data_IF_689882911413
#
_entry.id   IF_689882911413
#
_cell.length_a   1.000
_cell.length_b   1.000
_cell.length_c   1.000
_cell.angle_alpha   90.00
_cell.angle_beta   90.00
_cell.angle_gamma   90.00
#
_symmetry.space_group_name_H-M   'P 1'
#
loop_
_entity.id
_entity.type
_entity.pdbx_description
1 polymer ?
#
# COMPACT_ATOMS: atom_id res chain seq x y z
N UNK A 1 3.77 2.40 2.23
CA UNK A 1 2.29 1.22 2.88
C UNK A 1 3.28 0.21 3.02
N UNK A 2 4.52 -0.21 2.79
CA UNK A 2 4.77 -1.66 3.24
C UNK A 2 5.65 -2.23 4.75
N UNK A 3 5.80 -0.74 5.38
CA UNK A 3 6.25 -0.80 6.58
C UNK A 3 4.98 -0.47 7.48
N UNK A 4 3.74 -0.02 7.06
CA UNK A 4 2.83 0.36 7.78
C UNK A 4 1.87 -1.25 7.81
N UNK A 5 1.78 -1.80 6.72
CA UNK A 5 1.29 -3.12 6.84
C UNK A 5 2.31 -4.08 7.73
N UNK A 6 3.48 -3.77 7.64
CA UNK A 6 4.55 -4.67 8.59
C UNK A 6 4.13 -4.56 10.08
N UNK A 7 4.05 -3.03 10.21
CA UNK A 7 3.14 -2.90 11.69
C UNK A 7 1.57 -3.25 12.06
N UNK A 8 1.13 -3.42 11.15
CA UNK A 8 -0.55 -3.52 11.03
C UNK A 8 -0.13 -5.21 11.33
N UNK A 9 0.57 -6.51 11.11
CA UNK A 9 0.63 -7.79 11.13
C UNK A 9 0.99 -8.01 12.27
N UNK A 10 1.70 -7.16 12.84
CA UNK A 10 2.14 -7.23 14.14
C UNK A 10 1.65 -6.85 15.53
N UNK A 11 0.32 -6.26 14.80
CA UNK A 11 -0.89 -5.57 15.75
C UNK A 11 -0.57 -4.12 16.41
N UNK A 12 -0.08 -4.05 15.64
CA UNK A 12 0.19 -2.29 16.08
C UNK A 12 -0.62 -1.34 15.42
N UNK A 13 -1.77 -0.92 16.25
CA UNK A 13 -2.83 -0.25 15.38
C UNK A 13 -2.84 1.35 15.67
N UNK A 14 -1.71 1.71 16.08
CA UNK A 14 -1.62 2.91 16.06
C UNK A 14 -0.98 3.98 16.04
N UNK A 15 -1.36 4.81 14.76
CA UNK A 15 -0.62 5.49 13.49
C UNK A 15 -1.31 7.16 13.64
N UNK A 16 0.07 8.03 14.20
CA UNK A 16 -0.29 9.00 14.57
C UNK A 16 0.72 10.23 13.62
N UNK A 17 0.05 11.06 12.71
CA UNK A 17 0.65 12.09 12.18
C UNK A 17 0.77 13.09 13.12
N UNK A 18 1.71 14.05 12.58
CA UNK A 18 2.10 14.94 13.90
C UNK A 18 1.74 16.58 12.86
N UNK A 19 0.62 17.50 12.85
CA UNK A 19 -0.23 18.46 12.69
C UNK A 19 0.85 19.44 12.75
N UNK A 20 1.79 19.58 13.64
CA UNK A 20 2.60 21.13 13.68
C UNK A 20 4.21 20.70 13.01
N UNK A 21 4.22 19.83 12.69
CA UNK A 21 5.87 19.55 11.84
C UNK A 21 5.37 19.76 10.62
N UNK A 22 6.05 20.06 9.29
CA UNK A 22 5.97 20.27 8.10
C UNK A 22 7.55 19.70 7.64
N UNK A 23 7.50 18.62 6.81
CA UNK A 23 9.01 17.72 6.55
C UNK A 23 8.90 18.39 5.10
N UNK A 24 9.65 19.02 4.60
CA UNK A 24 9.72 19.30 3.30
C UNK A 24 10.19 17.93 2.20
N UNK A 25 10.05 17.77 1.61
CA UNK A 25 10.30 16.83 0.35
C UNK A 25 10.90 16.78 -0.82
N UNK A 26 11.80 17.34 -0.52
CA UNK A 26 12.91 18.12 -1.67
C UNK A 26 13.30 16.59 -2.76
N UNK A 27 12.89 15.09 -2.57
CA UNK A 27 13.19 14.22 -3.05
C UNK A 27 12.21 14.20 -4.47
N UNK A 28 12.55 13.68 -5.48
CA UNK A 28 12.38 13.52 -6.87
C UNK A 28 13.14 14.47 -8.09
N UNK A 29 13.13 15.19 -7.94
CA UNK A 29 13.19 16.10 -9.41
C UNK A 29 14.56 15.48 -9.95
N UNK A 30 15.57 15.05 -8.89
CA UNK A 30 16.92 14.38 -9.70
C UNK A 30 16.25 12.99 -9.94
N UNK A 31 16.16 12.04 -9.13
CA UNK A 31 15.49 11.15 -8.96
C UNK A 31 14.97 10.43 -10.61
N UNK A 32 13.67 11.65 -10.63
CA UNK A 32 13.16 11.02 -11.77
C UNK A 32 13.53 11.37 -13.45
N UNK A 33 14.52 12.80 -13.47
CA UNK A 33 15.24 12.85 -14.68
C UNK A 33 16.25 11.95 -14.67
N UNK A 34 16.96 10.74 -13.76
CA UNK A 34 17.83 10.15 -13.82
C UNK A 34 17.84 9.05 -15.14
N UNK A 35 18.47 8.62 -15.71
CA UNK A 35 18.23 7.90 -17.17
C UNK A 35 19.01 5.94 -16.30
N UNK A 36 19.67 5.90 -14.82
CA UNK A 36 20.18 5.21 -14.80
C UNK A 36 19.22 4.34 -13.69
N UNK A 37 18.30 5.44 -12.87
CA UNK A 37 17.05 4.50 -12.02
C UNK A 37 16.44 4.11 -12.22
N UNK A 38 16.00 2.54 -12.42
CA UNK A 38 14.96 1.70 -12.70
C UNK A 38 13.73 2.22 -11.90
N UNK A 39 12.94 2.33 -12.35
CA UNK A 39 11.09 2.96 -11.48
C UNK A 39 11.19 1.66 -11.01
N UNK A 40 11.39 1.81 -9.72
CA UNK A 40 10.59 0.48 -8.83
C UNK A 40 9.07 0.66 -8.90
N UNK A 41 8.47 -0.61 -9.48
CA UNK A 41 6.94 -0.50 -8.98
C UNK A 41 6.24 -0.85 -7.93
N UNK A 42 6.39 -0.15 -6.78
CA UNK A 42 6.38 -0.16 -5.44
C UNK A 42 4.66 -0.90 -5.50
N UNK A 43 3.91 -0.19 -5.98
CA UNK A 43 2.58 -0.74 -5.82
C UNK A 43 2.57 -2.26 -6.21
N UNK A 44 3.07 -2.74 -7.58
CA UNK A 44 3.52 -4.12 -8.14
C UNK A 44 4.21 -5.08 -7.10
N UNK A 45 5.19 -4.41 -6.73
CA UNK A 45 5.58 -5.35 -5.65
C UNK A 45 5.05 -5.57 -4.32
N UNK A 46 4.21 -4.45 -3.42
CA UNK A 46 3.26 -4.10 -2.62
C UNK A 46 2.30 -5.22 -2.81
N UNK A 47 1.88 -5.55 -3.56
CA UNK A 47 0.63 -6.34 -4.26
C UNK A 47 1.38 -8.10 -4.45
N UNK A 48 2.31 -7.92 -4.76
CA UNK A 48 3.41 -9.43 -5.01
C UNK A 48 3.29 -10.06 -3.81
N UNK A 49 3.66 -9.21 -2.63
CA UNK A 49 4.45 -9.82 -1.67
C UNK A 49 2.82 -9.67 -0.54
N UNK A 50 1.91 -8.96 -0.11
CA UNK A 50 1.11 -8.42 0.48
C UNK A 50 0.06 -9.44 -0.05
N UNK A 51 0.21 -9.74 -1.39
CA UNK A 51 -1.58 -9.88 -1.66
C UNK A 51 -2.68 -9.04 -1.92
N UNK A 52 -2.48 -7.71 -1.48
CA UNK A 52 -3.17 -6.56 -1.11
C UNK A 52 -2.68 -5.44 -2.22
N UNK A 53 -3.33 -4.37 -2.32
CA UNK A 53 -2.64 -3.16 -3.35
C UNK A 53 -2.57 -1.91 -2.03
N UNK A 54 -2.27 -1.39 -2.37
CA UNK A 54 -1.42 0.02 -1.20
C UNK A 54 -2.61 0.38 -1.16
N UNK A 55 -3.80 0.29 -2.15
CA UNK A 55 -5.11 1.38 -2.39
C UNK A 55 -5.81 0.77 -1.32
N UNK A 56 -6.37 -0.67 -1.22
CA UNK A 56 -7.22 -1.37 -0.73
C UNK A 56 -6.68 -1.31 0.94
N UNK A 57 -5.37 -1.60 1.10
CA UNK A 57 -4.86 -1.16 2.78
C UNK A 57 -5.60 -0.02 3.49
N UNK A 58 -4.95 1.22 2.72
CA UNK A 58 -5.43 2.69 3.02
C UNK A 58 -6.72 2.55 2.89
N UNK A 59 -7.40 2.14 2.06
CA UNK A 59 -8.79 2.64 2.27
C UNK A 59 -10.08 1.83 3.30
N UNK A 60 -9.68 0.71 4.06
CA UNK A 60 -10.28 -0.12 4.55
C UNK A 60 -9.08 -0.28 6.02
N UNK A 61 -7.86 -0.50 5.80
CA UNK A 61 -7.37 -0.39 7.32
C UNK A 61 -7.24 0.43 7.97
N UNK A 62 -6.25 1.78 7.16
CA UNK A 62 -6.07 2.83 7.68
C UNK A 62 -7.51 3.74 7.52
N UNK A 63 -8.50 3.58 7.04
CA UNK A 63 -9.47 4.55 7.21
C UNK A 63 -9.37 5.77 6.41
N UNK A 64 -8.86 5.75 4.73
CA UNK A 64 -7.79 6.98 4.65
C UNK A 64 -8.82 7.98 3.80
N UNK A 65 -9.54 8.87 4.90
CA UNK A 65 -9.90 9.91 4.49
C UNK A 65 -9.33 11.17 5.16
N UNK A 66 -9.58 12.15 4.35
CA UNK A 66 -8.71 13.05 4.13
C UNK A 66 -8.16 13.81 5.06
N UNK A 67 -9.05 13.88 5.93
CA UNK A 67 -8.87 14.82 7.82
C UNK A 67 -9.24 13.78 8.85
N UNK A 68 -8.15 12.82 9.08
CA UNK A 68 -8.79 11.94 10.63
C UNK A 68 -8.34 12.47 11.59
N UNK A 69 -8.80 13.60 12.59
CA UNK A 69 -8.39 13.10 13.44
C UNK A 69 -8.25 12.01 14.37
N UNK A 70 -7.01 12.09 15.23
CA UNK A 70 -6.77 10.51 15.70
C UNK A 70 -7.73 10.11 17.13
N UNK A 71 -8.49 9.71 16.42
CA UNK A 71 -9.67 8.61 17.12
C UNK A 71 -9.56 7.24 17.94
N UNK A 72 -8.02 6.81 18.30
CA UNK A 72 -7.70 6.08 19.11
C UNK A 72 -7.10 5.08 18.11
N UNK A 73 -6.77 3.58 18.23
CA UNK A 73 -6.31 2.59 18.16
C UNK A 73 -7.28 1.97 16.58
N UNK A 74 -6.30 1.92 15.77
CA UNK A 74 -7.33 1.41 14.75
C UNK A 74 -8.09 0.05 14.43
N UNK A 75 -9.04 -0.14 13.74
CA UNK A 75 -9.96 -1.37 14.62
C UNK A 75 -9.67 -2.14 13.04
N UNK A 76 -10.14 -3.58 13.10
CA UNK A 76 -9.95 -4.64 11.98
C UNK A 76 -10.70 -3.83 10.73
N UNK A 77 -10.73 -3.85 9.69
CA UNK A 77 -11.80 -3.54 8.35
C UNK A 77 -12.99 -4.34 8.71
N UNK A 78 -14.25 -3.52 8.49
CA UNK A 78 -15.42 -4.43 8.38
C UNK A 78 -15.46 -5.13 7.53
N UNK A 79 -16.09 -6.40 6.75
CA UNK A 79 -16.38 -7.04 6.05
C UNK A 79 -17.58 -6.41 4.90
N UNK A 80 -17.34 -5.92 4.04
CA UNK A 80 -19.04 -5.20 3.44
C UNK A 80 -18.72 -5.42 2.11
N UNK A 81 -19.60 -5.07 1.28
CA UNK A 81 -19.37 -5.39 -0.03
C UNK A 81 -18.34 -4.60 -0.91
N UNK A 82 -18.15 -3.24 -0.91
CA UNK A 82 -16.67 -2.59 -1.38
C UNK A 82 -15.21 -3.20 -1.09
N UNK A 83 -15.36 -3.49 0.29
CA UNK A 83 -13.93 -4.30 0.88
C UNK A 83 -13.83 -5.45 -0.01
N UNK A 84 -15.26 -6.44 0.25
CA UNK A 84 -14.89 -7.59 -0.68
C UNK A 84 -14.65 -7.30 -1.95
N UNK A 85 -15.03 -6.59 -3.27
CA UNK A 85 -14.72 -6.25 -4.42
C UNK A 85 -13.47 -5.88 -4.74
N UNK A 86 -12.84 -4.66 -3.76
CA UNK A 86 -11.83 -4.76 -4.04
C UNK A 86 -10.66 -5.81 -3.21
N UNK A 87 -10.84 -6.83 -2.76
CA UNK A 87 -10.34 -8.22 -2.17
C UNK A 87 -9.74 -8.83 -3.64
N UNK A 88 -11.73 -9.13 -3.87
CA UNK A 88 -11.21 -9.50 -5.11
C UNK A 88 -10.54 -9.10 -6.47
N UNK A 89 -10.67 -8.26 -6.29
CA UNK A 89 -9.54 -7.24 -7.61
C UNK A 89 -8.38 -7.51 -7.30
N UNK A 90 -7.56 -7.61 -6.49
CA UNK A 90 -6.56 -7.00 -5.71
C UNK A 90 -6.15 -8.60 -5.70
N UNK A 91 -7.33 -9.79 -5.77
CA UNK A 91 -6.56 -11.23 -5.89
C UNK A 91 -6.26 -11.69 -7.37
N UNK A 92 -7.41 -11.25 -7.92
CA UNK A 92 -7.52 -11.09 -10.01
C UNK A 92 -5.89 -10.59 -9.92
N UNK A 93 -5.59 -9.49 -9.92
CA UNK A 93 -4.64 -8.86 -10.13
C UNK A 93 -3.19 -9.39 -9.82
N UNK A 94 -3.36 -9.72 -8.31
CA UNK A 94 -2.16 -10.78 -8.31
C UNK A 94 -1.74 -11.87 -8.88
N UNK A 95 -2.81 -12.62 -8.98
CA UNK A 95 -2.74 -14.34 -9.80
C UNK A 95 -1.95 -13.50 -11.28
N UNK A 96 -2.73 -12.81 -11.80
CA UNK A 96 -2.46 -11.64 -13.21
C UNK A 96 -0.50 -11.82 -13.13
N UNK A 97 -0.39 -10.67 -12.50
CA UNK A 97 0.96 -10.74 -12.31
C UNK A 97 1.88 -11.19 -12.04
N UNK A 98 1.43 -12.84 -11.08
CA UNK A 98 2.76 -13.97 -10.33
C UNK A 98 2.69 -14.68 -12.23
N UNK A 99 1.44 -14.75 -12.59
CA UNK A 99 1.73 -15.79 -13.67
C UNK A 99 2.46 -15.17 -14.95
N UNK A 100 2.64 -14.02 -14.94
CA UNK A 100 3.10 -13.20 -15.75
C UNK A 100 4.72 -13.13 -15.53
N UNK A 101 4.90 -12.73 -14.37
CA UNK A 101 6.07 -12.93 -13.82
C UNK A 101 7.23 -14.39 -13.66
N UNK A 102 6.35 -15.34 -13.70
CA UNK A 102 6.71 -16.86 -13.83
C UNK A 102 6.85 -17.16 -15.24
N UNK A 103 6.01 -16.55 -16.21
CA UNK A 103 6.31 -17.12 -17.74
C UNK A 103 7.16 -16.17 -18.13
N UNK A 104 7.99 -15.45 -18.08
CA UNK A 104 9.07 -14.27 -18.16
C UNK A 104 10.40 -14.85 -17.33
N UNK A 105 10.21 -15.61 -16.49
CA UNK A 105 11.33 -16.23 -15.79
C UNK A 105 11.56 -17.70 -16.58
N UNK A 106 11.09 -18.09 -16.60
CA UNK A 106 11.10 -19.20 -18.10
C UNK A 106 11.86 -19.58 -19.26
N UNK A 107 11.69 -17.65 -19.68
CA UNK A 107 13.20 -17.53 -20.88
C UNK A 107 14.49 -16.96 -20.12
#
# INVERSE_FOLDING_TARGET
PDFCYKLWNKNIRIFKTFSKWKVYHFGSATTRKSKYVTKNNGTKTFLLKWKLSPRTFRNHYLKGEKKIEYRGPLKNPKLNIIFIKDLLIDRFKYIYLKTITTLFKIK
#
